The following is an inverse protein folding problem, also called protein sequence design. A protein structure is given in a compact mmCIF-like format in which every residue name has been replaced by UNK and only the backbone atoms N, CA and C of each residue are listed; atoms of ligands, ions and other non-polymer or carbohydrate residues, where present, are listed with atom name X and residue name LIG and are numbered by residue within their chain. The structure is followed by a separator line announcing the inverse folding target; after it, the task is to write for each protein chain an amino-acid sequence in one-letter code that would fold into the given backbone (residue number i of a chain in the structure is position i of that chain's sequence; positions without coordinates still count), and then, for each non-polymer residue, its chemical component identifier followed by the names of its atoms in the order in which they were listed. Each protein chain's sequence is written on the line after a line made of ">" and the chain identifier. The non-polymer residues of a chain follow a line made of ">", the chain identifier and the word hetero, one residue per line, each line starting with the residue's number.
data_IF_915545989527
#
_entry.id   IF_915545989527
#
_cell.length_a   1.000
_cell.length_b   1.000
_cell.length_c   1.000
_cell.angle_alpha   90.00
_cell.angle_beta   90.00
_cell.angle_gamma   90.00
#
_symmetry.space_group_name_H-M   'P 1'
#
loop_
_entity.id
_entity.type
_entity.pdbx_description
1 polymer ?
#
# COMPACT_ATOMS: atom_id res chain seq x y z
N UNK A 1 9.62 9.56 7.36
CA UNK A 1 8.47 9.79 6.24
C UNK A 1 8.94 9.02 5.13
N UNK A 2 10.53 9.50 5.02
CA UNK A 2 10.98 9.31 3.81
C UNK A 2 10.69 7.40 3.91
N UNK A 3 11.75 6.57 4.68
CA UNK A 3 11.67 5.53 4.59
C UNK A 3 10.19 4.28 4.43
N UNK A 4 9.40 4.56 4.53
CA UNK A 4 8.35 4.00 4.28
C UNK A 4 7.50 4.21 2.84
N UNK A 5 7.14 5.29 2.39
CA UNK A 5 6.43 5.26 1.00
C UNK A 5 7.89 4.37 -0.06
N UNK A 6 8.54 3.99 0.13
CA UNK A 6 9.96 2.99 -0.76
C UNK A 6 9.16 1.62 -0.73
N UNK A 7 8.18 1.44 0.63
CA UNK A 7 7.99 0.26 0.89
C UNK A 7 6.48 -0.51 -0.15
N UNK A 8 5.81 1.08 -0.64
CA UNK A 8 4.34 0.61 -0.92
C UNK A 8 5.09 1.28 -2.44
N UNK A 9 5.28 0.54 -3.89
CA UNK A 9 5.32 1.08 -4.84
C UNK A 9 4.23 0.22 -5.45
N UNK A 10 3.37 0.94 -5.42
CA UNK A 10 1.81 0.57 -6.00
C UNK A 10 1.81 1.03 -7.24
N UNK A 11 1.91 -0.19 -8.82
CA UNK A 11 1.69 0.00 -9.52
C UNK A 11 0.58 0.15 -10.78
N UNK A 12 -0.25 0.98 -10.66
CA UNK A 12 -1.46 1.04 -11.39
C UNK A 12 -1.17 1.35 -12.63
N UNK A 13 -2.23 0.34 -13.73
CA UNK A 13 -2.27 0.48 -15.19
C UNK A 13 -3.98 1.42 -14.93
N UNK A 14 -3.17 2.72 -15.92
CA UNK A 14 -4.23 3.69 -16.87
C UNK A 14 -3.99 3.49 -18.23
N UNK A 15 -5.25 3.92 -19.21
CA UNK A 15 -5.53 3.72 -20.23
C UNK A 15 -4.39 3.28 -21.29
N UNK A 16 -4.00 2.02 -22.05
CA UNK A 16 -2.58 2.06 -22.87
C UNK A 16 -1.20 1.95 -22.53
N UNK A 17 -1.14 1.31 -21.34
CA UNK A 17 0.34 0.91 -21.02
C UNK A 17 1.10 2.09 -20.46
N UNK A 18 0.71 2.99 -19.94
CA UNK A 18 1.03 3.74 -18.90
C UNK A 18 1.14 3.45 -17.64
N UNK A 19 2.55 3.37 -17.17
CA UNK A 19 3.13 2.61 -15.84
C UNK A 19 2.76 4.02 -14.87
N UNK A 20 2.67 4.39 -14.11
CA UNK A 20 2.89 5.55 -13.78
C UNK A 20 2.87 5.39 -12.19
N UNK A 21 4.42 5.66 -12.23
CA UNK A 21 4.27 5.38 -10.28
C UNK A 21 4.24 6.67 -9.33
N UNK A 22 3.29 5.61 -9.30
CA UNK A 22 2.35 6.53 -7.96
C UNK A 22 3.09 6.42 -6.29
N UNK A 23 3.33 7.87 -6.52
CA UNK A 23 4.07 7.82 -5.27
C UNK A 23 3.07 7.74 -3.94
N UNK A 24 2.71 6.82 -3.41
CA UNK A 24 1.62 6.67 -2.11
C UNK A 24 2.14 7.38 -1.35
N UNK A 25 0.96 7.95 -0.30
CA UNK A 25 1.73 8.37 0.83
C UNK A 25 1.17 7.74 2.06
N UNK A 26 1.55 6.72 2.61
CA UNK A 26 1.58 6.14 3.85
C UNK A 26 1.40 6.93 4.93
N UNK A 27 -0.06 6.57 5.49
CA UNK A 27 -0.66 7.34 6.67
C UNK A 27 -0.94 6.46 8.06
N UNK A 28 -0.59 5.01 7.59
CA UNK A 28 -1.03 4.15 8.64
C UNK A 28 -0.57 2.89 8.40
N UNK A 29 -0.22 2.09 9.56
CA UNK A 29 0.20 1.13 9.81
C UNK A 29 0.24 0.20 10.34
N UNK A 30 -0.93 -1.04 10.35
CA UNK A 30 -1.44 -1.75 11.37
C UNK A 30 -0.52 -3.19 11.38
N UNK A 31 -0.06 -3.86 12.34
CA UNK A 31 0.51 -4.74 12.58
C UNK A 31 -0.25 -5.92 13.68
N UNK A 32 -0.35 -6.99 13.51
CA UNK A 32 -0.90 -8.09 14.41
C UNK A 32 -0.05 -8.26 15.41
N UNK A 33 -0.76 -8.50 16.90
CA UNK A 33 0.36 -8.95 18.10
C UNK A 33 1.69 -9.57 17.85
N UNK A 34 1.57 -10.59 17.18
CA UNK A 34 3.06 -11.23 16.51
C UNK A 34 3.48 -10.88 16.07
N UNK A 35 3.52 -9.97 14.90
CA UNK A 35 4.27 -9.07 13.79
C UNK A 35 4.50 -10.00 12.35
N UNK A 36 3.44 -10.92 12.60
CA UNK A 36 3.42 -11.90 11.38
C UNK A 36 2.75 -11.39 10.07
N UNK A 37 2.22 -10.41 10.34
CA UNK A 37 1.03 -9.56 9.48
C UNK A 37 1.31 -8.13 9.17
N UNK A 38 0.67 -7.43 8.74
CA UNK A 38 0.40 -5.78 8.49
C UNK A 38 -0.82 -5.60 7.44
N UNK A 39 -1.20 -4.68 7.92
CA UNK A 39 -2.08 -3.68 6.57
C UNK A 39 -1.40 -2.40 6.40
N UNK A 40 -0.81 -1.94 5.19
CA UNK A 40 -0.11 -0.32 5.06
C UNK A 40 -1.73 0.25 4.49
N UNK A 41 -2.00 1.52 4.98
CA UNK A 41 -3.01 2.47 4.64
C UNK A 41 -2.13 3.20 3.82
N UNK A 42 -2.34 4.13 2.87
CA UNK A 42 -1.59 5.04 1.75
C UNK A 42 -3.08 5.51 0.91
N UNK A 43 -2.68 7.34 0.88
CA UNK A 43 -3.43 7.88 -0.22
C UNK A 43 -2.77 7.78 -1.86
N UNK A 44 -3.31 7.92 -2.53
CA UNK A 44 -3.28 7.83 -3.87
C UNK A 44 -4.20 9.22 -4.45
N UNK A 45 -4.06 10.24 -4.45
CA UNK A 45 -4.20 11.14 -5.17
C UNK A 45 -5.65 11.62 -4.33
N UNK A 46 -6.21 11.05 -5.01
CA UNK A 46 -8.22 10.86 -4.61
C UNK A 46 -8.92 9.94 -4.09
N UNK A 47 -7.55 8.87 -4.42
CA UNK A 47 -8.43 7.37 -3.65
C UNK A 47 -7.42 6.99 -2.48
N UNK A 48 -8.19 6.07 -1.50
CA UNK A 48 -7.16 5.39 -0.62
C UNK A 48 -6.50 4.31 -1.31
N UNK A 49 -5.65 3.69 -0.78
CA UNK A 49 -5.28 2.28 -0.95
C UNK A 49 -5.07 1.20 0.05
N UNK A 50 -5.35 0.33 0.33
CA UNK A 50 -5.19 -0.92 1.66
C UNK A 50 -3.96 -2.03 0.77
N UNK A 51 -2.72 -2.11 1.07
CA UNK A 51 -2.01 -3.08 1.31
C UNK A 51 -2.22 -4.12 2.52
N UNK A 52 -1.66 -5.63 2.18
CA UNK A 52 -1.61 -6.68 2.78
C UNK A 52 -0.07 -7.30 3.11
N UNK A 53 0.50 -7.62 3.92
CA UNK A 53 1.78 -7.77 3.58
C UNK A 53 2.15 -8.91 4.84
N UNK A 54 2.40 -10.19 4.58
CA UNK A 54 3.29 -11.41 5.65
C UNK A 54 4.31 -11.39 5.76
N UNK A 55 4.62 -11.76 6.59
CA UNK A 55 6.25 -11.79 7.15
C UNK A 55 6.52 -13.58 7.12
N UNK A 56 7.71 -13.99 6.07
CA UNK A 56 8.06 -14.89 5.72
C UNK A 56 9.37 -14.95 5.50
N UNK A 57 9.67 -15.80 6.33
CA UNK A 57 11.68 -15.76 6.70
C UNK A 57 12.44 -14.54 6.70
N UNK A 58 11.50 -13.99 7.62
CA UNK A 58 12.05 -12.51 8.20
C UNK A 58 11.95 -11.15 7.19
N UNK A 59 11.45 -12.16 6.05
CA UNK A 59 11.06 -10.85 5.06
C UNK A 59 9.52 -10.31 5.17
N UNK A 60 9.15 -9.01 4.96
CA UNK A 60 8.05 -8.63 4.15
C UNK A 60 7.26 -9.01 2.77
N UNK A 61 6.84 -9.39 2.75
CA UNK A 61 5.82 -9.94 1.38
C UNK A 61 4.45 -9.43 1.21
N UNK A 62 4.09 -8.68 0.27
CA UNK A 62 3.06 -8.31 -0.19
C UNK A 62 2.50 -8.87 -0.38
N UNK A 63 0.97 -9.73 0.23
CA UNK A 63 -0.05 -10.67 -0.76
C UNK A 63 -1.07 -10.22 -1.19
N UNK A 64 -1.86 -8.66 -1.10
CA UNK A 64 -2.98 -8.24 -1.34
C UNK A 64 -2.75 -6.39 -1.18
N UNK A 65 -3.02 -5.99 -2.45
CA UNK A 65 -3.27 -4.56 -2.63
C UNK A 65 -4.76 -4.09 -3.41
N UNK A 66 -4.99 -3.31 -2.72
CA UNK A 66 -6.57 -2.74 -3.37
C UNK A 66 -6.60 -1.24 -3.16
N UNK A 67 -6.97 -0.67 -4.31
CA UNK A 67 -7.76 0.97 -3.90
C UNK A 67 -9.36 1.31 -3.51
N UNK A 68 -8.82 1.67 -2.27
CA UNK A 68 -10.49 1.82 -2.06
C UNK A 68 -10.58 3.51 -2.15
N UNK A 69 -12.00 3.19 -2.82
CA UNK A 69 -12.91 5.26 -2.86
C UNK A 69 -12.65 5.34 -2.19
N UNK A 70 -12.63 6.61 -1.24
CA UNK A 70 -12.58 7.90 -0.36
C UNK A 70 -14.22 7.93 -0.79
N UNK A 71 -15.31 7.07 -0.30
CA UNK A 71 -16.59 7.98 -0.35
C UNK A 71 -16.60 9.68 0.09
N UNK A 72 -16.82 10.21 -1.12
CA UNK A 72 -16.97 11.74 -0.54
C UNK A 72 -18.25 11.60 0.50
N UNK A 73 -18.24 12.03 1.75
CA UNK A 73 -19.00 12.18 2.86
C UNK A 73 -20.18 13.48 2.32
#
# INVERSE_FOLDING_TARGET
>A
MTFLNQLTCLYARHWGNWQISIDPQVFSIVLNRDYSQAAVHSRIVNRGAEAHFVRIDNEWKMIDAKLTWIPRC
#
